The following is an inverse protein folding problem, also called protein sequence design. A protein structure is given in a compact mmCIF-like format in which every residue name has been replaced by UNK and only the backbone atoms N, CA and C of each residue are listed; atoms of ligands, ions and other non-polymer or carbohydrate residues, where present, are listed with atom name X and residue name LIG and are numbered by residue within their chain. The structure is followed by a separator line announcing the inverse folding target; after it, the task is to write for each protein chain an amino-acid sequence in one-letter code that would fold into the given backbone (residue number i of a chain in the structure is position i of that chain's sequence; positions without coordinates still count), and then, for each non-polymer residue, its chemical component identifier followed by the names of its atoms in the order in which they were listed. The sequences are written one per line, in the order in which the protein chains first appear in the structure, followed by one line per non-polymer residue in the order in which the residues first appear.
data_IF_758870451139
#
_entry.id   IF_758870451139
#
_cell.length_a   1.000
_cell.length_b   1.000
_cell.length_c   1.000
_cell.angle_alpha   90.00
_cell.angle_beta   90.00
_cell.angle_gamma   90.00
#
_symmetry.space_group_name_H-M   'P 1'
#
loop_
_entity.id
_entity.type
_entity.pdbx_description
1 polymer ?
#
# COMPACT_ATOMS: atom_id res chain seq x y z
N UNK A 1 3.79 7.91 -10.25
CA UNK A 1 4.75 9.09 -9.91
C UNK A 1 5.07 9.19 -8.36
N UNK A 2 5.70 9.07 -7.29
CA UNK A 2 5.94 9.46 -6.00
C UNK A 2 5.96 10.96 -5.68
N UNK A 3 5.33 11.63 -5.10
CA UNK A 3 5.01 12.91 -4.79
C UNK A 3 5.80 12.82 -2.89
N UNK A 4 4.94 12.31 -2.15
CA UNK A 4 5.96 12.22 -1.33
C UNK A 4 5.59 13.63 0.25
N UNK A 5 4.70 14.24 -0.06
CA UNK A 5 4.00 15.00 0.09
C UNK A 5 2.66 15.49 0.89
N UNK A 6 2.26 15.60 1.96
CA UNK A 6 0.97 16.15 2.05
C UNK A 6 1.06 17.21 3.14
N UNK A 7 0.48 18.61 2.36
CA UNK A 7 1.40 19.92 2.16
C UNK A 7 0.24 20.55 1.25
N UNK A 8 -0.98 20.36 0.90
CA UNK A 8 -1.08 20.61 -0.04
C UNK A 8 -0.92 20.89 -1.58
N UNK A 9 -1.24 21.75 -2.31
CA UNK A 9 -0.56 22.47 -3.70
C UNK A 9 0.11 23.62 -3.43
N UNK A 10 1.49 22.93 -3.35
CA UNK A 10 2.48 23.45 -2.95
C UNK A 10 3.10 23.79 -4.08
N UNK A 11 3.74 25.21 -4.05
CA UNK A 11 4.36 24.77 -5.40
C UNK A 11 5.96 23.84 -5.90
N UNK A 12 6.07 23.36 -4.83
CA UNK A 12 6.87 22.15 -5.66
C UNK A 12 6.15 20.98 -5.82
N UNK A 13 5.15 20.66 -5.08
CA UNK A 13 3.57 19.71 -5.67
C UNK A 13 3.33 20.18 -6.88
N UNK A 14 3.15 20.95 -7.67
CA UNK A 14 2.71 21.54 -8.65
C UNK A 14 4.03 21.14 -9.75
N UNK A 15 5.21 21.74 -9.55
CA UNK A 15 6.33 21.32 -10.21
C UNK A 15 6.45 20.02 -10.47
N UNK A 16 6.54 18.78 -9.14
CA UNK A 16 7.05 17.54 -9.62
C UNK A 16 5.29 16.76 -10.44
N UNK A 17 4.32 17.59 -10.17
CA UNK A 17 2.97 17.06 -10.96
C UNK A 17 3.57 17.39 -12.23
N UNK A 18 3.52 18.71 -12.75
CA UNK A 18 3.33 19.56 -13.88
C UNK A 18 4.80 18.39 -15.19
N UNK A 19 6.23 18.12 -14.37
CA UNK A 19 7.26 17.43 -14.69
C UNK A 19 6.33 16.36 -15.58
N UNK A 20 5.35 15.35 -14.86
CA UNK A 20 4.98 14.13 -15.77
C UNK A 20 3.96 14.09 -15.79
N UNK A 21 2.96 15.00 -15.31
CA UNK A 21 1.72 15.16 -16.18
C UNK A 21 0.55 14.49 -17.60
N UNK A 22 1.45 15.13 -18.62
CA UNK A 22 1.65 14.98 -19.94
C UNK A 22 2.09 13.39 -20.16
N UNK A 23 2.93 13.09 -19.45
CA UNK A 23 3.31 11.68 -19.93
C UNK A 23 2.57 10.64 -20.64
N UNK A 24 2.27 9.94 -21.52
CA UNK A 24 1.40 8.87 -21.96
C UNK A 24 1.32 7.79 -21.51
N UNK A 25 2.65 7.59 -20.57
CA UNK A 25 2.37 6.09 -20.04
C UNK A 25 2.21 6.36 -17.90
N UNK A 26 1.99 7.91 -17.92
CA UNK A 26 1.21 8.04 -16.44
C UNK A 26 0.57 7.32 -15.94
N UNK A 27 -0.15 6.71 -15.07
CA UNK A 27 -0.87 5.85 -14.59
C UNK A 27 -1.66 6.79 -13.25
N UNK A 28 -0.81 7.10 -12.51
CA UNK A 28 -1.32 7.87 -11.41
C UNK A 28 -0.13 8.49 -10.33
N UNK A 29 -0.52 9.06 -9.59
CA UNK A 29 0.40 9.57 -8.45
C UNK A 29 0.31 8.86 -6.94
N UNK A 30 1.20 8.37 -6.35
CA UNK A 30 1.69 7.91 -4.97
C UNK A 30 2.01 9.51 -4.18
N UNK A 31 0.64 9.67 -3.25
CA UNK A 31 0.70 10.90 -2.90
C UNK A 31 1.73 10.72 -1.58
N UNK A 32 1.36 9.89 -0.29
CA UNK A 32 1.86 10.16 0.53
C UNK A 32 1.83 8.46 1.29
N UNK A 33 3.12 7.86 1.78
CA UNK A 33 3.74 6.54 2.59
C UNK A 33 3.15 6.99 3.91
N UNK A 34 1.84 6.30 4.79
CA UNK A 34 1.56 6.72 5.99
C UNK A 34 1.66 7.79 6.31
N UNK A 35 0.27 8.37 5.39
CA UNK A 35 0.21 9.96 6.48
C UNK A 35 -0.43 9.85 7.84
N UNK A 36 0.06 11.27 8.56
CA UNK A 36 -0.04 10.98 10.15
C UNK A 36 -1.23 11.96 10.18
N UNK A 37 -2.04 11.58 10.58
CA UNK A 37 -3.56 12.69 10.60
C UNK A 37 -3.52 13.25 12.37
N UNK A 38 -2.21 12.78 12.80
CA UNK A 38 -2.10 13.16 14.68
C UNK A 38 -0.88 14.26 14.26
N UNK A 39 -0.37 13.94 13.64
CA UNK A 39 1.35 14.65 13.72
C UNK A 39 2.04 13.85 14.96
N UNK A 40 1.89 12.52 15.23
CA UNK A 40 2.79 12.85 16.61
C UNK A 40 3.80 11.74 16.31
N UNK A 41 4.13 10.63 14.97
CA UNK A 41 4.91 10.17 14.69
C UNK A 41 5.85 10.42 13.35
N UNK A 42 4.91 11.12 12.54
CA UNK A 42 5.30 11.51 11.30
C UNK A 42 4.84 13.03 11.10
N UNK A 43 5.15 14.33 10.23
CA UNK A 43 4.20 15.43 9.79
C UNK A 43 3.18 15.28 9.85
N UNK A 44 2.28 16.29 10.27
CA UNK A 44 0.86 15.97 10.84
C UNK A 44 0.01 16.43 8.24
N UNK A 45 -0.28 15.22 8.38
CA UNK A 45 -1.21 15.23 6.92
C UNK A 45 -2.45 15.07 7.34
N UNK A 46 -2.87 16.34 7.10
CA UNK A 46 -4.47 16.30 6.76
C UNK A 46 -5.23 15.67 5.55
N UNK A 47 -6.37 14.93 5.93
CA UNK A 47 -6.92 14.71 4.86
C UNK A 47 -7.99 15.79 3.90
N UNK A 48 -8.10 16.93 4.26
CA UNK A 48 -7.75 18.33 3.54
C UNK A 48 -6.58 18.41 2.46
N UNK A 49 -5.31 18.24 3.10
CA UNK A 49 -4.40 18.28 2.04
C UNK A 49 -4.34 17.63 1.04
N UNK A 50 -4.30 16.23 1.45
CA UNK A 50 -4.73 15.24 0.16
C UNK A 50 -5.62 15.36 -0.99
N UNK A 51 -6.98 15.73 -0.24
CA UNK A 51 -7.95 16.52 -0.89
C UNK A 51 -7.59 17.40 -1.79
N UNK A 52 -7.03 18.39 -1.47
CA UNK A 52 -6.32 19.55 -2.21
C UNK A 52 -5.49 19.30 -3.39
N UNK A 53 -4.47 18.56 -3.01
CA UNK A 53 -3.34 17.43 -4.05
C UNK A 53 -4.41 16.84 -5.13
N UNK A 54 -5.32 15.90 -4.54
CA UNK A 54 -5.88 15.03 -5.25
C UNK A 54 -7.16 15.83 -6.56
N UNK A 55 -7.95 16.75 -6.25
CA UNK A 55 -8.62 17.89 -6.98
C UNK A 55 -7.57 18.36 -7.90
N UNK A 56 -6.77 18.76 -7.44
CA UNK A 56 -5.79 19.87 -8.36
C UNK A 56 -4.76 19.11 -9.30
N UNK A 57 -4.46 17.59 -8.93
CA UNK A 57 -4.43 16.92 -10.31
C UNK A 57 -5.56 16.09 -10.99
N UNK A 58 -6.90 16.01 -10.61
CA UNK A 58 -7.56 15.46 -11.27
C UNK A 58 -8.11 16.58 -12.54
N UNK A 59 -8.21 18.24 -12.22
CA UNK A 59 -8.38 19.05 -13.04
C UNK A 59 -7.69 19.43 -14.48
N UNK A 60 -5.93 18.76 -13.97
CA UNK A 60 -5.29 18.58 -15.41
C UNK A 60 -5.13 17.03 -15.88
N UNK A 61 -5.43 16.37 -15.18
CA UNK A 61 -5.46 14.76 -15.70
C UNK A 61 -6.16 13.87 -15.08
N UNK A 62 -7.84 14.07 -15.63
CA UNK A 62 -8.96 13.47 -15.15
C UNK A 62 -9.27 12.37 -15.05
N UNK A 63 -8.01 11.32 -15.82
CA UNK A 63 -7.74 10.20 -16.24
C UNK A 63 -6.75 9.07 -15.12
N UNK A 64 -5.93 10.17 -14.19
CA UNK A 64 -4.74 10.10 -13.43
C UNK A 64 -5.35 9.53 -12.33
N UNK A 65 -4.97 8.50 -11.67
CA UNK A 65 -5.03 7.92 -10.03
C UNK A 65 -4.09 8.54 -9.26
N UNK A 66 -4.69 8.83 -7.96
CA UNK A 66 -4.40 8.98 -6.69
C UNK A 66 -4.65 8.14 -5.42
N UNK A 67 -3.17 7.86 -5.23
CA UNK A 67 -2.75 6.66 -4.45
C UNK A 67 -2.29 6.97 -2.79
N UNK A 68 -2.85 6.28 -1.85
CA UNK A 68 -1.82 6.96 -0.54
C UNK A 68 -1.39 5.13 0.04
N UNK A 69 -0.83 4.80 0.82
CA UNK A 69 -0.14 3.71 1.71
C UNK A 69 -1.06 4.39 3.25
N UNK A 70 -1.98 3.41 3.87
CA UNK A 70 -2.51 4.27 4.94
C UNK A 70 -2.03 3.92 6.07
N UNK A 71 -1.45 4.87 6.81
CA UNK A 71 -0.90 4.37 8.17
C UNK A 71 -2.03 3.58 9.23
N UNK A 72 -1.00 2.58 9.62
CA UNK A 72 -1.91 1.67 10.65
C UNK A 72 -1.60 2.67 12.22
N UNK A 73 -3.00 3.21 12.82
CA UNK A 73 -3.06 3.73 14.00
C UNK A 73 -3.07 3.37 15.13
N UNK A 74 -3.06 1.75 15.06
CA UNK A 74 -3.39 0.59 15.77
C UNK A 74 -2.42 -0.05 15.89
N UNK A 75 -3.03 -1.44 16.31
CA UNK A 75 -1.89 -2.49 16.16
C UNK A 75 -2.24 -3.49 15.14
N UNK A 76 -1.42 -4.69 14.69
CA UNK A 76 -1.76 -5.49 13.94
C UNK A 76 -2.64 -6.52 14.64
N UNK A 77 -2.90 -6.36 15.44
CA UNK A 77 -4.30 -7.23 16.37
C UNK A 77 -5.70 -6.61 16.22
N UNK A 78 -5.64 -5.24 16.14
CA UNK A 78 -6.50 -4.37 16.10
C UNK A 78 -6.11 -3.32 15.35
N UNK A 79 -6.16 -3.56 14.08
CA UNK A 79 -5.50 -1.95 13.16
C UNK A 79 -7.11 -1.25 13.11
N UNK A 80 -6.32 0.21 12.88
CA UNK A 80 -7.54 1.40 12.85
C UNK A 80 -6.95 2.10 11.58
N UNK A 81 -7.38 2.66 11.05
CA UNK A 81 -7.08 3.81 10.33
C UNK A 81 -8.20 5.34 10.09
N UNK A 82 -7.69 6.34 9.93
CA UNK A 82 -8.25 7.43 9.89
C UNK A 82 -9.67 7.52 9.23
N UNK A 83 -10.54 8.19 9.23
CA UNK A 83 -11.64 8.01 8.58
C UNK A 83 -11.86 9.31 7.66
N UNK A 84 -10.94 10.33 8.33
CA UNK A 84 -10.55 11.51 7.08
C UNK A 84 -9.73 10.96 5.78
N UNK A 85 -9.22 9.77 5.78
CA UNK A 85 -8.75 9.78 4.59
C UNK A 85 -9.38 8.82 3.77
N UNK A 86 -10.39 8.34 4.26
CA UNK A 86 -12.14 7.71 3.27
C UNK A 86 -12.33 8.78 2.04
N UNK A 87 -12.80 7.79 0.87
CA UNK A 87 -12.95 9.00 -0.66
C UNK A 87 -13.70 10.09 -0.48
N UNK A 88 -14.58 10.30 0.03
CA UNK A 88 -15.90 11.18 0.70
C UNK A 88 -15.21 12.63 0.79
N UNK A 89 -14.06 12.52 2.29
CA UNK A 89 -12.84 13.25 2.63
C UNK A 89 -11.84 13.65 1.83
N UNK A 90 -10.96 12.72 1.05
CA UNK A 90 -9.99 13.13 1.00
C UNK A 90 -10.01 12.80 -0.56
N UNK A 91 -10.82 12.63 -1.22
CA UNK A 91 -11.12 12.54 -2.96
C UNK A 91 -9.82 11.61 -3.37
N UNK A 92 -9.35 10.87 -2.94
CA UNK A 92 -7.73 9.74 -3.21
C UNK A 92 -9.03 8.64 -3.54
N UNK A 93 -8.23 7.98 -4.69
CA UNK A 93 -8.79 6.90 -5.94
C UNK A 93 -8.54 5.46 -4.59
N UNK A 94 -7.62 5.42 -4.63
CA UNK A 94 -7.10 4.29 -4.08
C UNK A 94 -6.27 3.98 -3.03
N UNK A 95 -6.35 3.06 -2.03
CA UNK A 95 -5.94 2.95 -0.60
C UNK A 95 -5.09 1.60 -0.50
N UNK A 96 -3.76 1.77 -0.46
CA UNK A 96 -2.81 0.27 0.32
C UNK A 96 -3.05 0.27 1.60
N UNK A 97 -3.03 -0.87 1.93
CA UNK A 97 -3.51 -1.32 3.03
C UNK A 97 -1.94 -2.40 3.56
N UNK A 98 -1.40 -2.16 4.31
CA UNK A 98 0.03 -2.63 4.57
C UNK A 98 0.04 -3.85 5.59
N UNK A 99 -0.42 -4.88 5.38
CA UNK A 99 -0.53 -6.01 6.81
C UNK A 99 0.54 -6.72 6.80
N UNK A 100 1.54 -7.13 7.44
CA UNK A 100 2.88 -7.74 7.58
C UNK A 100 2.37 -9.38 8.42
N UNK A 101 2.14 -9.83 7.87
CA UNK A 101 2.10 -11.16 8.36
C UNK A 101 3.31 -12.20 8.92
N UNK A 102 4.01 -12.03 7.88
CA UNK A 102 4.98 -12.70 8.31
C UNK A 102 6.18 -12.36 9.57
N UNK A 103 6.24 -12.86 10.60
CA UNK A 103 6.85 -12.37 11.79
C UNK A 103 7.97 -13.24 12.24
N UNK A 104 9.19 -13.26 12.91
CA UNK A 104 10.18 -13.80 13.41
C UNK A 104 9.68 -14.94 14.87
N UNK A 105 8.73 -14.39 15.52
CA UNK A 105 8.32 -14.82 16.49
C UNK A 105 7.31 -15.97 16.21
N UNK A 106 6.84 -15.84 14.96
CA UNK A 106 5.67 -16.47 14.63
C UNK A 106 5.96 -17.88 13.52
N UNK A 107 5.49 -18.72 13.97
CA UNK A 107 6.06 -20.35 12.76
C UNK A 107 5.18 -19.97 11.27
N UNK A 108 4.64 -19.22 11.45
CA UNK A 108 3.88 -19.39 10.18
C UNK A 108 3.64 -17.97 9.83
N UNK A 109 2.77 -17.57 8.64
CA UNK A 109 2.45 -16.28 8.28
C UNK A 109 1.34 -16.42 9.32
N UNK A 110 0.54 -15.12 10.03
CA UNK A 110 -1.07 -14.86 10.34
C UNK A 110 -1.63 -14.07 9.07
N UNK A 111 -2.21 -15.25 8.40
CA UNK A 111 -3.14 -14.49 7.04
C UNK A 111 -3.97 -13.97 7.62
N UNK A 112 -4.98 -14.58 8.39
CA UNK A 112 -6.17 -13.72 9.44
C UNK A 112 -5.62 -12.04 9.92
N UNK A 113 -4.16 -11.30 9.81
CA UNK A 113 -3.82 -9.82 9.67
C UNK A 113 -4.50 -9.39 8.23
N UNK A 114 -4.49 -9.93 7.05
CA UNK A 114 -5.16 -9.19 6.09
C UNK A 114 -6.68 -8.60 6.11
N UNK A 115 -7.19 -9.85 6.79
CA UNK A 115 -8.92 -9.71 7.24
C UNK A 115 -9.34 -8.62 7.44
N UNK A 116 -8.12 -8.45 8.85
CA UNK A 116 -8.53 -7.55 10.14
C UNK A 116 -8.27 -5.70 9.59
N UNK A 117 -7.09 -6.11 8.71
CA UNK A 117 -6.76 -4.85 8.05
C UNK A 117 -7.77 -4.07 7.32
N UNK A 118 -8.23 -5.14 5.89
CA UNK A 118 -9.45 -5.10 5.10
C UNK A 118 -10.60 -4.60 5.96
N UNK A 119 -11.22 -5.36 6.94
CA UNK A 119 -12.26 -4.96 7.61
C UNK A 119 -12.07 -3.96 8.15
N UNK A 120 -11.01 -2.96 9.02
CA UNK A 120 -10.71 -1.88 9.54
C UNK A 120 -11.08 -0.43 8.66
N UNK A 121 -10.02 -1.07 7.27
CA UNK A 121 -10.42 -0.24 6.36
C UNK A 121 -11.71 0.21 5.77
N UNK A 122 -12.51 -0.95 5.88
CA UNK A 122 -14.03 -0.30 5.46
C UNK A 122 -14.80 0.13 6.65
N UNK A 123 -14.01 -0.14 7.67
CA UNK A 123 -14.89 -0.09 8.90
C UNK A 123 -14.58 1.94 8.59
N UNK A 124 -13.07 2.43 8.22
CA UNK A 124 -12.73 3.64 8.08
C UNK A 124 -13.37 4.49 7.23
N UNK A 125 -14.33 3.74 6.26
CA UNK A 125 -14.88 4.48 4.92
C UNK A 125 -14.18 4.03 3.74
N UNK A 126 -13.31 3.58 3.62
CA UNK A 126 -12.46 3.00 2.39
C UNK A 126 -13.26 1.55 1.96
N UNK A 127 -14.15 2.09 0.30
CA UNK A 127 -14.89 0.68 -0.34
C UNK A 127 -13.61 0.02 -0.69
N UNK A 128 -14.06 -1.58 -0.89
CA UNK A 128 -13.60 -2.98 -1.06
C UNK A 128 -13.09 -2.61 -2.72
N UNK A 129 -13.36 -2.10 -3.73
CA UNK A 129 -12.56 -1.83 -4.70
C UNK A 129 -11.57 -1.11 -5.40
N UNK A 130 -11.54 0.19 -3.38
CA UNK A 130 -10.78 1.34 -3.74
C UNK A 130 -9.71 0.86 -2.79
N UNK A 131 -9.53 -0.60 -2.46
CA UNK A 131 -8.56 -1.30 -1.42
C UNK A 131 -7.20 -1.82 -2.54
N UNK A 132 -6.02 -1.80 -2.66
CA UNK A 132 -4.83 -1.89 -2.76
C UNK A 132 -4.15 -3.09 -2.37
N UNK A 133 -4.23 -4.38 -2.79
CA UNK A 133 -3.26 -5.47 -2.43
C UNK A 133 -2.25 -5.02 -1.60
N UNK A 134 -1.41 -5.04 -0.36
CA UNK A 134 -0.17 -4.86 -0.38
C UNK A 134 0.90 -5.98 0.43
N UNK A 135 1.83 -6.38 -0.24
CA UNK A 135 2.14 -7.56 -0.02
C UNK A 135 3.73 -7.58 0.58
N UNK A 136 4.02 -8.62 1.75
CA UNK A 136 5.38 -8.80 2.43
C UNK A 136 5.94 -9.33 1.56
N UNK A 137 7.09 -8.86 1.06
CA UNK A 137 7.90 -8.86 0.14
C UNK A 137 9.37 -8.74 0.61
N UNK A 138 9.43 -8.89 2.16
CA UNK A 138 10.70 -8.24 2.77
C UNK A 138 10.85 -8.94 4.16
N UNK A 139 12.17 -8.97 4.75
CA UNK A 139 12.50 -9.25 6.38
C UNK A 139 13.79 -9.57 6.49
N UNK A 140 13.91 -9.33 8.13
CA UNK A 140 15.04 -9.68 8.49
C UNK A 140 15.55 -7.85 8.85
N UNK A 141 16.48 -7.95 8.90
CA UNK A 141 17.04 -5.89 9.14
C UNK A 141 16.93 -5.47 10.21
N UNK A 142 17.01 -4.21 10.48
CA UNK A 142 16.65 -3.62 11.95
C UNK A 142 14.95 -3.18 11.93
N UNK A 143 14.28 -4.00 11.02
CA UNK A 143 12.31 -3.41 11.15
C UNK A 143 12.00 -4.47 12.41
N UNK A 144 11.38 -3.53 13.18
CA UNK A 144 10.49 -4.02 14.51
C UNK A 144 9.10 -3.80 14.60
N UNK A 145 7.96 -4.77 14.46
CA UNK A 145 6.56 -5.15 14.61
C UNK A 145 5.88 -4.15 15.88
N UNK A 146 5.00 -4.35 16.03
CA UNK A 146 4.66 -3.48 17.39
C UNK A 146 4.42 -4.75 18.24
N UNK A 147 4.99 -5.98 18.32
CA UNK A 147 4.87 -6.62 19.01
C UNK A 147 6.60 -6.91 19.70
N UNK A 148 6.91 -5.72 19.12
CA UNK A 148 8.69 -5.96 19.69
C UNK A 148 9.46 -7.01 18.83
N UNK A 149 8.67 -7.87 18.25
CA UNK A 149 9.99 -8.27 17.25
C UNK A 149 10.24 -8.33 15.99
N UNK A 150 10.36 -8.89 15.02
CA UNK A 150 11.00 -8.32 13.71
C UNK A 150 10.51 -9.44 12.66
N UNK A 151 10.39 -8.78 11.47
CA UNK A 151 10.19 -9.16 10.40
C UNK A 151 10.70 -10.53 9.56
N UNK A 152 10.13 -11.76 8.99
CA UNK A 152 10.90 -12.31 8.61
C UNK A 152 10.63 -12.60 6.84
N UNK A 153 11.14 -12.92 5.98
CA UNK A 153 10.60 -13.04 4.12
C UNK A 153 9.72 -14.41 4.50
N UNK A 154 8.82 -14.18 3.76
CA UNK A 154 7.76 -15.37 3.44
C UNK A 154 8.38 -16.38 2.62
N UNK A 155 8.02 -17.18 2.83
CA UNK A 155 8.40 -18.66 2.09
C UNK A 155 7.69 -18.33 0.81
N UNK A 156 8.01 -19.30 -0.70
CA UNK A 156 7.18 -19.46 -1.43
C UNK A 156 5.10 -19.95 -1.22
N UNK A 157 5.82 -21.07 -0.46
CA UNK A 157 4.22 -21.36 -0.03
C UNK A 157 3.05 -20.33 0.87
N UNK A 158 3.69 -20.02 1.43
CA UNK A 158 3.59 -18.50 2.46
C UNK A 158 2.79 -17.61 1.44
N UNK A 159 4.06 -16.77 0.73
CA UNK A 159 3.31 -16.07 -0.13
C UNK A 159 2.32 -15.99 -1.53
N UNK A 160 2.13 -17.66 -1.93
CA UNK A 160 0.89 -18.26 -2.71
C UNK A 160 -0.17 -18.21 -1.45
N UNK A 161 -0.32 -18.43 -0.45
CA UNK A 161 -1.33 -18.52 0.16
C UNK A 161 -1.51 -17.32 0.57
N UNK A 162 -0.54 -15.90 0.83
CA UNK A 162 -1.10 -14.05 0.95
C UNK A 162 -1.90 -14.08 -0.54
N UNK A 163 -1.01 -13.99 -1.58
CA UNK A 163 -1.86 -14.02 -2.69
C UNK A 163 -3.15 -14.73 -2.99
N UNK A 164 -3.39 -15.45 -2.95
CA UNK A 164 -4.70 -16.64 -2.73
C UNK A 164 -5.72 -15.68 -1.73
N UNK A 165 -5.44 -15.03 -0.46
CA UNK A 165 -5.85 -15.01 0.46
C UNK A 165 -6.67 -12.87 0.09
N UNK A 166 -5.46 -12.47 -0.49
CA UNK A 166 -5.84 -11.26 -1.46
C UNK A 166 -6.67 -11.06 -2.51
N UNK A 167 -7.00 -12.33 -3.40
CA UNK A 167 -7.36 -12.63 -4.77
C UNK A 167 -8.87 -12.77 -4.10
N UNK A 168 -9.20 -13.65 -2.59
CA UNK A 168 -10.72 -13.95 -2.31
C UNK A 168 -10.98 -12.42 -1.72
N UNK A 169 -10.33 -11.64 -0.65
CA UNK A 169 -10.72 -10.27 -0.63
C UNK A 169 -11.01 -9.21 -1.52
N UNK A 170 -10.01 -8.87 -2.27
CA UNK A 170 -10.46 -8.03 -3.49
C UNK A 170 -10.44 -8.67 -4.38
N UNK A 171 -11.09 -9.06 -5.11
CA UNK A 171 -11.04 -9.96 -6.44
C UNK A 171 -10.37 -9.12 -7.79
N UNK A 172 -10.82 -7.88 -7.94
CA UNK A 172 -10.38 -6.79 -9.12
C UNK A 172 -9.90 -5.62 -8.56
N UNK A 173 -8.79 -5.98 -7.63
CA UNK A 173 -7.86 -4.71 -7.42
C UNK A 173 -7.61 -3.85 -9.01
N UNK A 174 -7.45 -2.36 -8.49
CA UNK A 174 -7.22 -1.68 -9.83
C UNK A 174 -5.51 -1.93 -10.18
N UNK A 175 -4.65 -2.10 -8.99
CA UNK A 175 -3.19 -2.43 -8.98
C UNK A 175 -3.49 -3.02 -8.23
N UNK A 176 -1.72 -3.91 -7.62
CA UNK A 176 -1.19 -4.67 -6.79
C UNK A 176 0.19 -3.92 -6.34
N UNK A 177 0.67 -4.22 -5.37
CA UNK A 177 2.38 -3.84 -4.63
C UNK A 177 2.66 -4.76 -3.78
N UNK A 178 4.19 -4.58 -3.94
CA UNK A 178 5.41 -5.69 -3.19
C UNK A 178 5.83 -4.46 -2.30
N UNK A 179 5.74 -4.59 -1.45
CA UNK A 179 6.76 -4.47 0.02
C UNK A 179 7.98 -4.83 0.16
N UNK A 180 9.02 -4.72 -0.16
CA UNK A 180 9.40 -4.24 -0.99
C UNK A 180 10.37 -4.30 -1.90
N UNK A 181 11.02 -3.36 -2.99
CA UNK A 181 11.65 -4.01 -3.84
C UNK A 181 12.93 -3.65 -3.47
N UNK A 182 13.53 -3.02 -2.92
CA UNK A 182 15.37 -2.50 -2.34
C UNK A 182 15.40 -2.41 -1.05
N UNK A 183 16.30 -3.24 -0.60
CA UNK A 183 16.89 -2.94 0.91
C UNK A 183 16.46 -2.02 1.71
N UNK A 184 15.97 -2.46 2.40
CA UNK A 184 16.09 -1.40 3.58
C UNK A 184 16.14 -1.53 5.13
N UNK A 185 16.94 -0.57 6.07
CA UNK A 185 17.08 -1.21 7.10
C UNK A 185 18.42 -2.48 7.20
N UNK A 186 18.81 -2.79 6.20
CA UNK A 186 19.56 -4.14 6.69
C UNK A 186 18.68 -5.24 5.99
N UNK A 187 17.59 -4.68 5.47
CA UNK A 187 16.66 -6.39 5.63
C UNK A 187 17.26 -7.26 3.83
N UNK A 188 16.54 -8.04 3.59
CA UNK A 188 16.34 -8.66 2.52
C UNK A 188 14.67 -8.23 2.16
N UNK A 189 14.88 -8.02 0.76
CA UNK A 189 14.22 -7.34 -0.12
C UNK A 189 13.70 -8.01 -1.26
N UNK A 190 12.91 -7.78 -2.06
CA UNK A 190 12.10 -8.68 -3.33
C UNK A 190 13.81 -8.92 -4.23
N UNK A 191 14.31 -7.36 -4.60
CA UNK A 191 15.47 -8.09 -5.68
C UNK A 191 16.66 -8.76 -5.15
N UNK A 192 16.51 -9.41 -3.75
CA UNK A 192 17.49 -9.97 -3.25
C UNK A 192 17.05 -11.83 -2.90
N UNK A 193 15.56 -11.57 -3.69
CA UNK A 193 14.58 -12.97 -3.77
C UNK A 193 14.07 -13.57 -4.82
N UNK A 194 15.05 -14.32 -5.40
CA UNK A 194 14.98 -14.94 -6.59
C UNK A 194 13.70 -16.32 -6.64
N UNK A 195 13.59 -16.46 -5.33
CA UNK A 195 12.31 -17.16 -5.63
C UNK A 195 10.92 -16.86 -4.89
N UNK A 196 11.19 -15.58 -4.54
CA UNK A 196 9.87 -14.85 -4.86
C UNK A 196 9.60 -14.28 -5.72
N UNK A 197 10.73 -13.17 -6.45
CA UNK A 197 10.66 -13.09 -7.89
C UNK A 197 10.09 -13.91 -8.93
N UNK A 198 10.21 -15.19 -8.90
CA UNK A 198 9.59 -16.01 -9.87
C UNK A 198 8.05 -16.35 -9.30
N UNK A 199 7.59 -15.87 -7.94
CA UNK A 199 6.35 -15.75 -7.37
C UNK A 199 5.82 -14.61 -8.14
N UNK A 200 5.86 -13.28 -8.09
CA UNK A 200 5.44 -12.59 -8.30
C UNK A 200 5.55 -12.16 -9.92
N UNK A 201 6.53 -12.61 -10.67
CA UNK A 201 6.41 -12.84 -12.11
C UNK A 201 5.26 -13.86 -12.30
N UNK A 202 5.03 -14.38 -11.98
CA UNK A 202 3.68 -15.85 -12.35
C UNK A 202 2.50 -14.75 -11.69
N UNK A 203 2.28 -14.41 -10.82
CA UNK A 203 1.00 -13.21 -10.76
C UNK A 203 1.10 -12.35 -11.75
N UNK A 204 1.90 -11.35 -11.91
CA UNK A 204 1.86 -10.54 -13.07
C UNK A 204 1.64 -10.70 -14.85
N UNK A 205 2.11 -12.06 -14.38
CA UNK A 205 1.52 -13.13 -16.02
C UNK A 205 0.19 -13.37 -16.14
N UNK A 206 -0.38 -14.00 -14.62
CA UNK A 206 -1.75 -14.16 -14.81
C UNK A 206 -2.69 -12.90 -14.92
N UNK A 207 -2.75 -12.12 -14.47
CA UNK A 207 -3.08 -11.10 -14.92
C UNK A 207 -3.39 -10.05 -16.04
N UNK A 208 -2.85 -11.35 -17.05
CA UNK A 208 -2.69 -10.78 -18.38
C UNK A 208 -3.93 -11.73 -19.58
N UNK A 209 -3.82 -13.13 -18.51
CA UNK A 209 -4.56 -13.86 -19.38
C UNK A 209 -5.59 -14.96 -18.14
N UNK A 210 -6.40 -14.44 -18.49
CA UNK A 210 -7.55 -14.50 -17.58
C UNK A 210 -8.44 -15.63 -17.49
N UNK A 211 -7.56 -17.23 -17.38
CA UNK A 211 -8.19 -18.16 -16.95
C UNK A 211 -7.50 -18.80 -16.17
N UNK A 212 -7.67 -19.09 -14.56
CA UNK A 212 -6.83 -19.97 -13.57
C UNK A 212 -5.56 -19.80 -13.32
N UNK A 213 -5.32 -18.83 -11.96
CA UNK A 213 -3.87 -19.06 -11.32
C UNK A 213 -4.67 -19.20 -9.94
N UNK A 214 -3.82 -19.97 -9.49
CA UNK A 214 -4.24 -20.29 -8.03
C UNK A 214 -3.59 -19.15 -6.98
#
# INVERSE_FOLDING_TARGET
MWIGECSGVTAHFQDLVNSVVDHPKLFGFYLMDDPDPTGRWRPLCKGSDLRAESDWIHERKPDALTFILLMNLGSSAAPAFSAEYAPDSSHVDLFGVSPYPCRIAWPTCDLNMIDRFVAAAQQSGIPLPRITPTYQAFGGGTWSSDGGDGYRMPTVAEMNSMLERWSELVPNPVFDYAYSWGVQRSDTALANSAQLQKVFLRHNRCGQEAATCP
#
